data_IF_156470334744
#
_entry.id   IF_156470334744
#
_cell.length_a   1.000
_cell.length_b   1.000
_cell.length_c   1.000
_cell.angle_alpha   90.00
_cell.angle_beta   90.00
_cell.angle_gamma   90.00
#
_symmetry.space_group_name_H-M   'P 1'
#
loop_
_entity.id
_entity.type
_entity.pdbx_description
1 polymer ?
#
# COMPACT_ATOMS: atom_id res chain seq x y z
N UNK A 1 -18.49 -3.79 -17.69
CA UNK A 1 -16.69 -4.78 -17.82
C UNK A 1 -15.91 -4.05 -18.82
N UNK A 2 -15.05 -2.94 -17.96
CA UNK A 2 -13.66 -2.93 -18.68
C UNK A 2 -12.91 -1.88 -17.95
N UNK A 3 -11.94 -2.43 -16.95
CA UNK A 3 -11.22 -1.27 -16.32
C UNK A 3 -9.81 -2.04 -16.80
N UNK A 4 -9.08 -1.00 -17.59
CA UNK A 4 -7.68 -1.64 -18.13
C UNK A 4 -6.78 -2.44 -16.65
N UNK A 5 -6.05 -3.13 -17.37
CA UNK A 5 -5.24 -3.71 -16.15
C UNK A 5 -3.96 -2.64 -16.00
N UNK A 6 -3.57 -1.98 -15.09
CA UNK A 6 -2.32 -1.43 -14.74
C UNK A 6 -1.40 -2.10 -15.01
N UNK A 7 -0.82 -2.80 -16.53
CA UNK A 7 0.71 -3.38 -17.08
C UNK A 7 1.38 -2.18 -17.17
N UNK A 8 2.55 -1.54 -16.53
CA UNK A 8 3.18 -1.12 -16.44
C UNK A 8 4.20 -1.91 -16.43
N UNK A 9 5.10 -2.32 -17.53
CA UNK A 9 5.55 -3.21 -18.11
C UNK A 9 7.10 -3.26 -17.78
N UNK A 10 7.32 -2.75 -16.81
CA UNK A 10 8.47 -3.28 -15.91
C UNK A 10 8.07 -4.53 -15.43
N UNK A 11 8.69 -5.38 -15.01
CA UNK A 11 8.51 -6.79 -14.70
C UNK A 11 8.50 -5.98 -12.89
N UNK A 12 6.97 -6.36 -12.46
CA UNK A 12 7.39 -5.67 -11.04
C UNK A 12 8.19 -6.50 -9.81
N UNK A 13 8.58 -7.22 -10.14
CA UNK A 13 9.99 -8.29 -9.38
C UNK A 13 11.39 -7.67 -10.07
N UNK A 14 11.68 -6.70 -10.90
CA UNK A 14 12.66 -6.10 -10.87
C UNK A 14 13.49 -7.40 -11.17
N UNK A 15 13.10 -8.68 -11.91
CA UNK A 15 14.12 -9.46 -12.40
C UNK A 15 15.46 -8.57 -13.11
N UNK A 16 14.80 -8.12 -14.19
CA UNK A 16 16.30 -7.53 -15.27
C UNK A 16 17.54 -6.56 -14.81
N UNK A 17 17.21 -6.59 -13.23
CA UNK A 17 18.19 -5.68 -12.54
C UNK A 17 19.20 -6.48 -11.61
N UNK A 18 20.37 -6.46 -11.85
CA UNK A 18 21.69 -6.71 -11.39
C UNK A 18 20.64 -6.99 -9.35
N UNK A 19 21.27 -8.07 -9.27
CA UNK A 19 20.57 -8.26 -7.63
C UNK A 19 20.64 -7.22 -6.23
N UNK A 20 21.69 -6.76 -6.75
CA UNK A 20 22.16 -5.61 -5.36
C UNK A 20 20.81 -4.19 -5.48
N UNK A 21 20.99 -4.28 -7.31
CA UNK A 21 19.82 -3.43 -8.10
C UNK A 21 18.49 -3.46 -7.65
N UNK A 22 18.35 -4.81 -7.86
CA UNK A 22 16.83 -5.57 -7.63
C UNK A 22 16.62 -5.32 -6.25
N UNK A 23 17.37 -5.85 -4.95
CA UNK A 23 16.63 -5.92 -3.80
C UNK A 23 16.68 -4.23 -3.40
N UNK A 24 17.95 -3.23 -3.94
CA UNK A 24 17.69 -1.91 -3.54
C UNK A 24 16.22 -1.33 -3.63
N UNK A 25 15.78 -1.97 -5.46
CA UNK A 25 14.12 -1.27 -5.97
C UNK A 25 13.20 -1.73 -5.31
N UNK A 26 13.32 -2.62 -4.86
CA UNK A 26 12.10 -3.83 -4.11
C UNK A 26 12.20 -3.20 -2.84
N UNK A 27 12.95 -3.07 -2.11
CA UNK A 27 12.87 -2.49 -0.42
C UNK A 27 12.64 -0.98 -0.53
N UNK A 28 13.02 0.01 -1.96
CA UNK A 28 12.54 1.35 -1.53
C UNK A 28 11.15 1.47 -2.30
N UNK A 29 10.39 0.54 -3.16
CA UNK A 29 8.82 0.15 -2.98
C UNK A 29 8.19 -0.11 -1.97
N UNK A 30 8.91 -1.24 -0.98
CA UNK A 30 8.04 -1.34 0.20
C UNK A 30 7.76 -0.44 1.30
N UNK A 31 9.13 0.65 0.95
CA UNK A 31 8.96 1.64 2.11
C UNK A 31 7.95 2.53 1.63
N UNK A 32 8.23 2.62 0.20
CA UNK A 32 6.99 3.60 -0.52
C UNK A 32 5.47 3.19 0.29
N UNK A 33 5.63 1.97 -0.05
CA UNK A 33 3.91 1.48 -0.12
C UNK A 33 3.51 1.52 1.73
N UNK A 34 4.76 1.52 2.83
CA UNK A 34 4.55 1.65 3.79
C UNK A 34 3.84 2.30 4.28
N UNK A 35 5.16 3.55 3.83
CA UNK A 35 4.99 5.32 4.42
C UNK A 35 3.35 5.26 4.05
N UNK A 36 2.56 5.16 2.79
CA UNK A 36 1.58 4.99 2.20
C UNK A 36 0.22 4.46 3.31
N UNK A 37 0.39 3.28 3.71
CA UNK A 37 -0.14 2.22 4.65
C UNK A 37 -0.33 3.48 5.91
N UNK A 38 1.00 3.90 6.51
CA UNK A 38 0.90 5.06 7.60
C UNK A 38 -0.01 6.26 7.26
N UNK A 39 0.45 6.93 6.41
CA UNK A 39 -0.64 8.01 5.67
C UNK A 39 -2.04 7.97 6.21
N UNK A 40 -2.29 6.68 5.34
CA UNK A 40 -3.94 6.35 4.63
C UNK A 40 -4.34 5.74 6.63
N UNK A 41 -3.75 5.61 6.90
CA UNK A 41 -4.21 5.09 8.95
C UNK A 41 -4.14 5.90 9.34
N UNK A 42 -3.31 7.09 9.50
CA UNK A 42 -3.25 8.53 9.79
C UNK A 42 -4.24 9.28 9.84
N UNK A 43 -4.94 9.25 8.20
CA UNK A 43 -6.27 9.94 7.73
C UNK A 43 -7.14 9.37 8.02
N UNK A 44 -7.16 8.40 8.03
CA UNK A 44 -8.64 7.68 8.79
C UNK A 44 -8.77 7.55 10.10
N UNK A 45 -7.43 7.63 11.25
CA UNK A 45 -8.28 8.15 12.36
C UNK A 45 -8.51 9.49 12.44
N UNK A 46 -8.42 10.59 11.45
CA UNK A 46 -8.47 11.71 11.48
C UNK A 46 -10.05 11.92 10.84
N UNK A 47 -10.66 11.07 10.41
CA UNK A 47 -11.84 11.08 9.55
C UNK A 47 -12.70 10.32 10.89
N UNK A 48 -12.19 8.97 11.56
CA UNK A 48 -12.83 8.43 12.36
C UNK A 48 -13.50 9.82 14.07
N UNK A 49 -12.09 10.72 13.76
CA UNK A 49 -13.02 12.11 14.92
C UNK A 49 -13.90 12.88 14.44
N UNK A 50 -13.34 13.17 12.77
CA UNK A 50 -14.77 13.99 12.45
C UNK A 50 -15.99 13.53 12.37
N UNK A 51 -16.49 12.32 11.87
CA UNK A 51 -17.37 11.45 12.34
C UNK A 51 -17.99 11.94 13.88
N UNK A 52 -17.02 11.36 14.82
CA UNK A 52 -17.88 11.83 15.64
C UNK A 52 -18.36 13.10 16.11
N UNK A 53 -17.28 13.75 16.13
CA UNK A 53 -17.88 15.48 15.87
C UNK A 53 -19.06 15.83 15.16
N UNK A 54 -19.47 15.51 13.92
CA UNK A 54 -20.49 15.66 13.43
C UNK A 54 -22.00 14.59 14.00
N UNK A 55 -21.94 13.63 14.59
CA UNK A 55 -22.40 12.71 15.24
C UNK A 55 -22.87 13.96 16.60
N UNK A 56 -22.14 14.19 17.20
CA UNK A 56 -22.21 15.15 18.18
C UNK A 56 -23.01 16.24 18.08
N UNK A 57 -22.50 17.35 16.77
CA UNK A 57 -22.92 18.44 16.76
C UNK A 57 -23.24 18.30 14.57
N UNK A 58 -24.50 18.23 14.66
CA UNK A 58 -25.01 17.80 13.10
C UNK A 58 -24.79 18.95 12.29
N UNK A 59 -24.77 20.15 13.03
CA UNK A 59 -24.86 21.90 11.89
C UNK A 59 -23.31 21.71 11.57
N UNK A 60 -22.12 21.01 11.90
CA UNK A 60 -20.99 20.90 11.25
C UNK A 60 -20.84 19.47 10.35
N UNK A 61 -21.50 19.28 9.58
CA UNK A 61 -21.51 18.50 8.78
C UNK A 61 -22.20 16.90 8.82
N UNK A 62 -22.52 16.06 7.81
CA UNK A 62 -23.18 14.66 7.46
C UNK A 62 -22.11 13.57 7.88
N UNK A 63 -21.99 12.75 8.94
CA UNK A 63 -21.53 11.93 9.46
C UNK A 63 -21.32 10.45 8.58
N UNK A 64 -22.52 10.63 7.38
CA UNK A 64 -22.46 9.50 6.38
C UNK A 64 -21.79 9.44 5.40
N UNK A 65 -21.26 10.78 5.22
CA UNK A 65 -20.26 11.62 4.03
C UNK A 65 -18.58 10.94 4.80
N UNK A 66 -18.68 10.71 5.92
CA UNK A 66 -17.29 10.69 6.47
C UNK A 66 -17.17 8.90 6.33
N UNK A 67 -18.71 8.31 6.88
CA UNK A 67 -18.24 6.55 6.79
C UNK A 67 -17.93 6.32 5.37
N UNK A 68 -18.58 6.93 4.52
CA UNK A 68 -17.95 6.44 2.83
C UNK A 68 -16.74 6.77 2.81
N UNK A 69 -16.48 7.80 3.17
CA UNK A 69 -14.64 7.77 3.01
C UNK A 69 -13.75 6.86 3.96
N UNK A 70 -14.43 6.71 5.08
CA UNK A 70 -13.89 5.45 5.79
C UNK A 70 -13.59 4.15 5.56
N UNK A 71 -14.96 4.01 4.47
CA UNK A 71 -14.86 2.55 4.25
C UNK A 71 -13.69 2.67 2.74
N UNK A 72 -13.98 3.86 1.99
CA UNK A 72 -12.87 3.58 0.75
C UNK A 72 -11.29 3.75 1.15
N UNK A 73 -11.33 4.64 2.10
CA UNK A 73 -9.80 4.59 3.13
C UNK A 73 -9.70 2.87 3.09
N UNK A 74 -10.50 1.90 4.00
CA UNK A 74 -9.92 0.65 4.50
C UNK A 74 -10.01 -0.10 3.24
N UNK A 75 -10.59 0.23 2.00
CA UNK A 75 -10.69 -0.45 0.48
C UNK A 75 -8.69 -0.31 0.12
N UNK A 76 -8.37 0.71 0.13
CA UNK A 76 -7.00 1.47 -0.40
C UNK A 76 -6.32 1.08 0.67
N UNK A 77 -6.49 0.81 2.02
CA UNK A 77 -5.40 0.08 2.89
C UNK A 77 -5.32 -1.69 2.82
N UNK A 78 -6.13 -2.25 2.06
CA UNK A 78 -5.95 -3.14 1.82
C UNK A 78 -5.38 -4.12 0.58
N UNK A 79 -5.79 -3.08 -0.08
CA UNK A 79 -4.94 -2.87 -1.53
C UNK A 79 -3.81 -2.72 -1.04
N UNK A 80 -3.42 -1.74 -0.54
CA UNK A 80 -1.44 -1.78 0.21
C UNK A 80 -0.76 -2.25 0.43
N UNK A 81 -1.98 -3.38 1.64
CA UNK A 81 -1.05 -4.15 2.09
C UNK A 81 -0.87 -5.53 1.09
N UNK A 82 -1.52 -6.13 0.76
CA UNK A 82 -1.46 -6.52 -0.89
C UNK A 82 -0.53 -6.34 -1.28
N UNK A 83 -0.46 -4.95 -2.00
CA UNK A 83 0.69 -5.07 -2.57
C UNK A 83 1.90 -4.80 -1.96
N UNK A 84 2.39 -4.30 -0.64
CA UNK A 84 3.17 -4.82 0.32
C UNK A 84 3.53 -5.87 0.36
N UNK A 85 2.97 -7.19 0.61
CA UNK A 85 2.99 -8.52 0.99
C UNK A 85 3.58 -8.98 -0.33
N UNK A 86 3.03 -8.75 -1.62
CA UNK A 86 3.66 -9.06 -3.31
C UNK A 86 5.06 -8.74 -3.43
N UNK A 87 5.25 -7.16 -2.93
CA UNK A 87 6.92 -6.38 -2.83
C UNK A 87 7.83 -7.44 -2.13
N UNK A 88 7.53 -8.18 -0.44
CA UNK A 88 8.12 -8.40 0.22
C UNK A 88 8.19 -10.19 -0.36
N UNK A 89 7.56 -10.40 -0.68
CA UNK A 89 7.83 -11.88 -1.59
C UNK A 89 9.03 -11.56 -3.01
N UNK A 90 8.82 -10.78 -3.46
CA UNK A 90 9.81 -10.77 -4.41
C UNK A 90 11.15 -10.18 -3.98
N UNK A 91 11.28 -9.37 -2.39
CA UNK A 91 13.00 -8.84 -2.07
C UNK A 91 13.38 -10.66 -1.30
N UNK A 92 12.02 -11.38 -0.69
CA UNK A 92 12.63 -12.64 -0.33
C UNK A 92 12.99 -13.55 -0.75
N UNK A 93 12.58 -13.44 -2.70
CA UNK A 93 13.03 -14.18 -3.37
C UNK A 93 13.69 -13.75 -4.29
N UNK A 94 14.29 -12.64 -3.98
CA UNK A 94 16.04 -11.95 -4.56
C UNK A 94 16.43 -11.96 -3.96
N UNK A 95 16.57 -12.28 -2.12
CA UNK A 95 17.54 -12.54 -1.41
C UNK A 95 18.47 -13.63 -1.15
N UNK A 96 17.18 -14.71 -1.27
CA UNK A 96 17.48 -16.26 -1.57
C UNK A 96 18.20 -16.52 -3.17
N UNK A 97 17.98 -16.24 -4.09
CA UNK A 97 18.71 -16.18 -4.71
C UNK A 97 20.16 -15.61 -5.07
N UNK A 98 19.98 -14.55 -4.30
CA UNK A 98 21.93 -13.43 -4.25
C UNK A 98 22.36 -14.84 -3.27
N UNK A 99 21.73 -15.34 -2.92
CA UNK A 99 22.79 -16.69 -1.21
C UNK A 99 22.98 -18.06 -2.02
N UNK A 100 22.77 -18.05 -3.78
CA UNK A 100 22.76 -19.53 -3.83
C UNK A 100 24.03 -19.99 -4.91
N UNK A 101 25.50 -19.23 -4.38
CA UNK A 101 26.43 -19.51 -4.58
C UNK A 101 27.52 -20.37 -3.56
N UNK A 102 27.31 -20.39 -2.43
CA UNK A 102 28.16 -20.80 -1.59
C UNK A 102 27.48 -22.39 -1.10
N UNK A 103 28.09 -23.66 -2.11
CA UNK A 103 28.02 -24.74 -1.69
C UNK A 103 28.90 -25.37 -1.88
#
# INVERSE_FOLDING_TARGET
NNVPGYGDGAKEDCSDLPPNQRKKRLQQRIDDITAKIQQETAARDGLMKMKGVYEQNPALGDPMSIEGQLNQSSHKLDKLGSELAKFQGYLEEAIKAGTGLSR
#
